data_IF_800847287871
#
_entry.id   IF_800847287871
#
_cell.length_a   1.000
_cell.length_b   1.000
_cell.length_c   1.000
_cell.angle_alpha   90.00
_cell.angle_beta   90.00
_cell.angle_gamma   90.00
#
_symmetry.space_group_name_H-M   'P 1'
#
loop_
_entity.id
_entity.type
_entity.pdbx_description
1 polymer ?
#
# COMPACT_ATOMS: atom_id res chain seq x y z
N UNK A 1 -0.66 -17.47 2.16
CA UNK A 1 -0.51 -17.92 1.04
C UNK A 1 -1.51 -18.99 1.29
N UNK A 2 -2.37 -19.20 -0.22
CA UNK A 2 -3.56 -20.05 -0.08
C UNK A 2 -3.47 -21.69 -0.02
N UNK A 3 -4.14 -21.96 1.02
CA UNK A 3 -4.28 -23.30 1.22
C UNK A 3 -4.75 -24.43 -0.26
N UNK A 4 -5.58 -24.34 -0.58
CA UNK A 4 -6.18 -24.87 -1.76
C UNK A 4 -6.90 -25.56 -1.66
N UNK A 5 -8.12 -25.53 -0.42
CA UNK A 5 -9.10 -26.31 0.33
C UNK A 5 -10.26 -25.75 -0.16
N UNK A 6 -10.78 -26.58 -0.56
CA UNK A 6 -12.41 -26.38 -1.00
C UNK A 6 -13.22 -25.23 -0.01
N UNK A 7 -12.97 -25.21 1.42
CA UNK A 7 -13.43 -24.78 2.54
C UNK A 7 -12.80 -23.49 2.69
N UNK A 8 -11.85 -23.06 1.72
CA UNK A 8 -10.68 -21.85 1.62
C UNK A 8 -12.05 -20.28 1.35
N UNK A 9 -12.39 -19.66 2.25
CA UNK A 9 -13.25 -18.25 2.21
C UNK A 9 -12.10 -17.37 2.46
N UNK A 10 -11.75 -16.78 1.15
CA UNK A 10 -11.32 -15.23 1.25
C UNK A 10 -12.06 -14.51 1.22
N UNK A 11 -11.35 -13.45 2.02
CA UNK A 11 -11.72 -12.10 2.72
C UNK A 11 -10.70 -10.66 2.37
N UNK A 12 -11.17 -9.69 1.18
CA UNK A 12 -10.00 -9.05 1.08
C UNK A 12 -10.25 -7.54 2.17
N UNK A 13 -9.11 -8.25 2.80
CA UNK A 13 -9.14 -6.32 3.86
C UNK A 13 -8.15 -5.55 3.24
N UNK A 14 -9.46 -4.15 2.65
CA UNK A 14 -8.38 -3.03 2.23
C UNK A 14 -8.00 -2.98 3.80
N UNK A 15 -6.78 -1.30 3.01
CA UNK A 15 -6.56 -0.61 3.78
C UNK A 15 -7.21 -0.05 4.68
N UNK A 16 -6.67 0.45 5.79
CA UNK A 16 -7.51 1.41 6.58
C UNK A 16 -8.71 3.14 5.86
N UNK A 17 -9.87 2.61 6.25
CA UNK A 17 -10.93 3.75 5.08
C UNK A 17 -9.89 5.23 5.69
N UNK A 18 -9.69 5.87 4.17
CA UNK A 18 -9.53 7.43 4.16
C UNK A 18 -10.27 7.80 2.77
N UNK A 19 -11.18 8.60 2.97
CA UNK A 19 -11.79 9.68 1.57
C UNK A 19 -12.18 10.95 1.92
N UNK A 20 -11.63 11.99 1.20
CA UNK A 20 -11.76 13.16 1.08
C UNK A 20 -11.81 14.02 2.30
N UNK A 21 -10.72 14.00 2.29
CA UNK A 21 -9.98 14.55 3.47
C UNK A 21 -9.91 16.22 3.64
N UNK A 22 -11.75 16.94 3.46
CA UNK A 22 -12.29 18.15 3.35
C UNK A 22 -12.02 19.37 4.52
N UNK A 23 -12.73 18.28 5.93
CA UNK A 23 -12.76 18.60 7.14
C UNK A 23 -12.41 18.28 8.34
N UNK A 24 -11.34 18.87 8.91
CA UNK A 24 -11.12 18.50 10.28
C UNK A 24 -11.83 16.87 10.86
N UNK A 25 -13.11 17.42 11.62
CA UNK A 25 -13.81 17.31 12.33
C UNK A 25 -14.09 15.03 11.86
N UNK A 26 -14.43 15.97 10.15
CA UNK A 26 -14.86 14.62 9.23
C UNK A 26 -13.33 13.62 9.16
N UNK A 27 -12.12 14.06 8.75
CA UNK A 27 -11.03 13.36 8.81
C UNK A 27 -10.70 12.83 10.28
N UNK A 28 -10.77 12.96 11.19
CA UNK A 28 -10.77 12.51 12.42
C UNK A 28 -11.56 11.10 13.02
N UNK A 29 -12.49 11.04 12.00
CA UNK A 29 -13.37 10.03 11.99
C UNK A 29 -13.04 8.85 11.40
N UNK A 30 -11.58 8.78 10.97
CA UNK A 30 -11.25 7.82 9.89
C UNK A 30 -10.27 7.11 10.90
N UNK A 31 -10.16 5.72 10.31
CA UNK A 31 -8.84 5.08 11.33
C UNK A 31 -7.93 5.05 10.62
N UNK A 32 -7.52 5.15 9.75
CA UNK A 32 -5.93 5.68 9.24
C UNK A 32 -5.56 6.99 9.53
N UNK A 33 -6.66 7.98 10.00
CA UNK A 33 -6.09 9.29 10.09
C UNK A 33 -5.74 9.26 11.70
N UNK A 34 -6.40 8.56 12.92
CA UNK A 34 -6.22 8.35 13.76
C UNK A 34 -4.96 7.58 14.16
N UNK A 35 -4.77 6.62 13.67
CA UNK A 35 -3.95 5.79 13.85
C UNK A 35 -2.54 6.44 12.98
N UNK A 36 -2.75 7.46 12.14
CA UNK A 36 -1.51 8.78 11.77
C UNK A 36 -1.04 9.15 13.00
N UNK A 37 -2.35 10.30 13.51
CA UNK A 37 -2.34 11.01 14.53
C UNK A 37 -1.52 10.25 15.65
N UNK A 38 -1.58 8.71 16.45
CA UNK A 38 -1.32 8.15 17.42
C UNK A 38 0.06 7.77 17.47
N UNK A 39 0.36 7.60 15.89
CA UNK A 39 1.95 7.37 15.91
C UNK A 39 2.63 8.70 15.91
N UNK A 40 2.02 9.71 15.45
CA UNK A 40 2.95 11.19 15.42
C UNK A 40 3.06 11.75 16.79
N UNK A 41 2.11 11.13 17.33
CA UNK A 41 2.26 11.61 18.89
C UNK A 41 3.50 10.84 19.83
N UNK A 42 3.80 9.87 19.55
CA UNK A 42 4.57 9.07 20.01
C UNK A 42 6.42 9.42 19.66
N UNK A 43 6.43 10.10 18.80
CA UNK A 43 7.49 11.08 17.81
C UNK A 43 7.59 12.58 18.22
N UNK A 44 6.56 12.88 18.03
CA UNK A 44 6.20 14.47 18.25
C UNK A 44 5.20 14.58 19.63
N UNK A 45 5.57 15.15 20.74
CA UNK A 45 3.89 14.47 21.80
C UNK A 45 3.08 15.86 21.29
N UNK A 46 3.55 17.08 21.18
CA UNK A 46 2.44 18.56 20.80
C UNK A 46 2.10 18.17 19.73
N UNK A 47 2.22 17.28 18.50
CA UNK A 47 1.60 17.12 17.66
C UNK A 47 0.18 17.15 17.76
N UNK A 48 -0.28 17.99 16.78
CA UNK A 48 -2.02 18.65 16.33
C UNK A 48 -1.57 18.71 14.72
N UNK A 49 -3.07 17.97 14.34
CA UNK A 49 -3.20 18.20 13.21
C UNK A 49 -4.05 19.31 12.54
N UNK A 50 -3.97 20.14 11.89
CA UNK A 50 -4.24 21.38 11.52
C UNK A 50 -5.20 21.24 10.52
N UNK A 51 -6.13 21.75 10.19
CA UNK A 51 -6.57 21.74 8.83
C UNK A 51 -5.69 22.04 7.04
N UNK A 52 -4.20 22.62 7.43
CA UNK A 52 -3.66 22.98 6.59
C UNK A 52 -2.96 21.72 6.21
N UNK A 53 -2.69 20.57 7.04
CA UNK A 53 -2.10 19.35 6.65
C UNK A 53 -2.70 18.05 6.01
N UNK A 54 -4.26 18.58 6.45
CA UNK A 54 -5.33 17.62 5.47
C UNK A 54 -4.94 16.85 4.26
N UNK A 55 -4.49 18.48 3.02
CA UNK A 55 -4.26 17.66 1.90
C UNK A 55 -2.82 16.76 1.49
N UNK A 56 -1.99 17.09 2.75
CA UNK A 56 -0.77 16.48 3.02
C UNK A 56 -1.24 15.31 2.94
N UNK A 57 -1.55 15.03 4.11
CA UNK A 57 -2.39 13.88 5.17
C UNK A 57 -2.96 12.66 4.03
N UNK A 58 -3.86 13.48 2.99
CA UNK A 58 -4.81 12.47 2.59
C UNK A 58 -3.60 12.18 0.92
N UNK A 59 -2.71 12.78 0.82
CA UNK A 59 -1.32 12.74 -0.10
C UNK A 59 -0.87 11.40 0.66
N UNK A 60 -0.63 11.40 1.64
CA UNK A 60 0.51 10.60 2.59
C UNK A 60 -0.23 8.87 2.67
N UNK A 61 -2.04 8.92 2.52
CA UNK A 61 -2.69 8.42 3.18
C UNK A 61 -2.83 7.62 2.01
N UNK A 62 -2.94 7.99 0.64
CA UNK A 62 -3.02 7.42 -0.55
C UNK A 62 -2.02 6.79 -1.39
N UNK A 63 -0.95 7.55 -0.46
CA UNK A 63 0.83 6.66 -1.45
C UNK A 63 1.43 5.29 -0.28
N UNK A 64 0.10 5.37 0.78
CA UNK A 64 0.49 4.25 1.22
C UNK A 64 -0.25 3.24 1.08
N UNK A 65 -1.36 3.49 0.83
CA UNK A 65 -2.58 2.52 0.26
C UNK A 65 -3.64 2.41 1.71
N UNK A 66 -3.81 3.37 2.68
CA UNK A 66 -4.21 3.05 4.36
C UNK A 66 -3.10 1.94 4.67
N UNK A 67 -2.29 1.45 4.40
CA UNK A 67 -2.01 0.05 5.16
C UNK A 67 -1.39 0.54 6.08
N UNK A 68 -1.96 -0.24 7.13
CA UNK A 68 -1.79 0.13 8.79
C UNK A 68 0.11 0.54 9.45
N UNK A 69 0.79 -0.37 8.98
CA UNK A 69 2.51 -0.27 8.84
C UNK A 69 3.19 0.76 8.16
N UNK A 70 2.47 1.02 7.02
CA UNK A 70 2.95 1.57 5.93
C UNK A 70 2.61 3.33 6.87
N UNK A 71 1.36 3.61 7.34
CA UNK A 71 1.32 5.09 8.36
C UNK A 71 2.26 4.54 9.45
N UNK A 72 2.21 3.92 9.81
CA UNK A 72 3.17 3.99 11.27
C UNK A 72 4.61 4.66 10.47
N UNK A 73 5.01 3.65 9.45
CA UNK A 73 6.92 4.45 9.37
C UNK A 73 6.53 5.66 8.62
N UNK A 74 5.49 6.29 7.98
CA UNK A 74 5.28 7.91 7.51
C UNK A 74 5.32 8.54 8.99
N UNK A 75 4.47 8.25 9.55
CA UNK A 75 4.34 9.35 10.66
C UNK A 75 5.37 8.90 11.38
N UNK A 76 6.46 8.27 11.58
CA UNK A 76 7.51 8.06 12.15
C UNK A 76 8.84 9.40 11.89
N UNK A 77 8.88 10.03 10.69
CA UNK A 77 9.19 10.70 10.49
C UNK A 77 9.32 12.22 10.76
N UNK A 78 8.03 12.18 11.56
CA UNK A 78 7.74 13.62 12.21
C UNK A 78 8.21 13.68 13.48
N UNK A 79 9.24 13.34 13.54
CA UNK A 79 10.61 13.82 14.03
C UNK A 79 11.66 14.54 13.17
N UNK A 80 11.54 14.89 12.48
CA UNK A 80 11.99 15.34 11.20
C UNK A 80 11.33 16.69 10.39
N UNK A 81 10.40 15.92 9.95
CA UNK A 81 9.59 16.43 8.62
C UNK A 81 8.62 16.79 9.19
N UNK A 82 7.82 17.80 8.64
CA UNK A 82 6.45 17.87 8.47
C UNK A 82 5.45 17.36 7.72
N UNK A 83 4.23 16.90 7.79
CA UNK A 83 3.22 16.36 7.24
C UNK A 83 3.45 16.73 5.94
N UNK A 84 3.12 18.14 5.35
CA UNK A 84 3.92 18.16 3.55
C UNK A 84 5.68 17.99 3.04
N UNK A 85 6.58 17.88 4.35
CA UNK A 85 7.69 17.22 4.14
C UNK A 85 7.38 16.13 3.71
N UNK A 86 7.15 14.83 4.93
CA UNK A 86 6.78 13.61 4.44
C UNK A 86 6.19 13.11 3.16
N UNK A 87 4.51 14.08 2.94
CA UNK A 87 4.12 13.91 1.59
C UNK A 87 5.24 14.09 0.64
N UNK A 88 5.96 15.21 0.31
CA UNK A 88 6.75 15.47 -0.40
C UNK A 88 7.78 14.22 -0.56
N UNK A 89 8.63 13.82 0.25
CA UNK A 89 9.50 12.47 0.41
C UNK A 89 8.53 11.19 -0.36
N UNK A 90 7.58 11.01 0.12
CA UNK A 90 6.96 9.59 -0.56
C UNK A 90 6.06 9.99 -1.93
N UNK A 91 6.15 10.77 -2.37
CA UNK A 91 6.30 11.69 -3.99
C UNK A 91 7.11 11.96 -4.61
N UNK A 92 8.84 11.20 -4.00
CA UNK A 92 9.99 10.93 -4.52
C UNK A 92 9.97 9.25 -4.78
N UNK A 93 9.55 8.86 -4.22
CA UNK A 93 9.23 7.22 -3.95
C UNK A 93 9.27 6.46 -2.70
N UNK A 94 9.31 5.41 -2.39
CA UNK A 94 9.14 4.62 -1.06
C UNK A 94 9.99 4.43 -0.34
N UNK A 95 11.04 5.26 -0.82
CA UNK A 95 12.90 5.22 0.17
C UNK A 95 12.33 5.84 1.65
N UNK A 96 11.49 6.23 1.83
CA UNK A 96 10.90 7.17 2.76
C UNK A 96 10.09 5.96 4.12
N UNK A 97 9.78 4.96 3.47
CA UNK A 97 9.26 4.05 3.94
C UNK A 97 10.17 2.58 4.15
N UNK A 98 11.54 2.86 3.76
CA UNK A 98 12.72 1.94 4.50
C UNK A 98 13.00 3.11 5.84
N UNK A 99 13.10 2.01 7.02
CA UNK A 99 13.21 2.41 8.28
C UNK A 99 14.31 1.68 8.55
N UNK A 100 15.33 2.30 8.94
CA UNK A 100 16.91 2.29 9.56
C UNK A 100 16.53 1.81 11.52
N UNK A 101 15.01 1.98 11.68
CA UNK A 101 14.90 2.23 13.04
C UNK A 101 15.40 0.38 13.44
N UNK A 102 15.95 0.39 14.37
CA UNK A 102 16.72 -0.63 15.35
C UNK A 102 15.86 -1.48 16.37
N UNK A 103 14.75 -0.78 16.62
CA UNK A 103 13.65 -1.30 17.52
C UNK A 103 12.79 -2.13 17.10
N UNK A 104 12.49 -2.93 15.50
CA UNK A 104 11.69 -3.51 14.58
C UNK A 104 12.20 -4.52 14.69
N UNK A 105 11.39 -5.41 14.91
CA UNK A 105 11.52 -7.37 14.61
C UNK A 105 11.62 -7.43 13.21
N UNK A 106 12.74 -8.18 13.03
CA UNK A 106 13.62 -8.36 11.66
C UNK A 106 12.47 -8.26 10.30
N UNK A 107 11.44 -9.05 11.06
CA UNK A 107 10.28 -9.28 10.16
C UNK A 107 9.78 -8.42 9.52
N UNK A 108 9.64 -6.98 9.90
CA UNK A 108 8.65 -5.67 9.83
C UNK A 108 9.88 -4.81 9.16
N UNK A 109 10.51 -4.75 9.10
CA UNK A 109 12.12 -3.75 9.18
C UNK A 109 11.82 -2.64 7.90
N UNK A 110 11.14 -3.31 7.02
CA UNK A 110 10.47 -2.31 5.95
C UNK A 110 9.68 -3.01 4.68
N UNK A 111 8.94 -2.24 4.55
CA UNK A 111 7.71 -2.87 3.42
C UNK A 111 8.14 -3.25 2.37
N UNK A 112 9.46 -2.53 1.93
CA UNK A 112 10.13 -3.38 0.93
C UNK A 112 10.82 -4.86 1.47
N UNK A 113 10.76 -5.31 2.85
CA UNK A 113 11.56 -6.62 2.79
C UNK A 113 10.02 -7.39 2.92
N UNK A 114 9.10 -7.22 2.97
CA UNK A 114 7.81 -7.85 2.69
C UNK A 114 7.59 -7.88 1.53
N UNK A 115 7.72 -6.90 0.59
CA UNK A 115 7.48 -7.14 -0.55
C UNK A 115 8.73 -7.81 -1.22
N UNK A 116 9.67 -7.68 -0.99
CA UNK A 116 11.30 -8.60 -1.68
C UNK A 116 10.57 -10.34 -1.07
N UNK A 117 10.24 -10.87 0.09
CA UNK A 117 10.26 -11.66 0.29
C UNK A 117 8.65 -12.19 -0.35
N UNK A 118 7.44 -11.71 -0.54
CA UNK A 118 6.98 -11.87 -1.28
C UNK A 118 7.13 -11.92 -3.00
N UNK A 119 7.50 -11.06 -3.21
CA UNK A 119 8.86 -11.24 -4.56
C UNK A 119 9.23 -12.69 -5.27
N UNK A 120 10.22 -13.02 -4.12
CA UNK A 120 10.92 -14.15 -4.09
C UNK A 120 10.06 -15.57 -4.10
N UNK A 121 8.77 -15.47 -3.59
CA UNK A 121 7.97 -16.22 -4.05
C UNK A 121 7.40 -16.06 -5.36
N UNK A 122 7.14 -15.80 -6.38
CA UNK A 122 7.41 -15.56 -7.64
C UNK A 122 8.00 -16.28 -8.75
N UNK A 123 7.77 -16.98 -9.29
CA UNK A 123 8.47 -17.51 -10.63
C UNK A 123 9.01 -16.52 -11.71
N UNK A 124 10.23 -16.59 -12.01
CA UNK A 124 10.49 -15.63 -12.98
C UNK A 124 9.84 -15.25 -14.14
N UNK A 125 8.84 -16.38 -14.43
CA UNK A 125 7.66 -15.97 -15.33
C UNK A 125 6.97 -15.01 -14.82
N UNK A 126 6.40 -15.27 -13.73
CA UNK A 126 5.20 -14.53 -12.99
C UNK A 126 6.38 -12.85 -12.83
N UNK A 127 7.27 -12.95 -12.31
CA UNK A 127 8.46 -11.82 -12.03
C UNK A 127 8.42 -11.03 -13.38
N UNK A 128 8.61 -11.38 -14.27
CA UNK A 128 8.71 -10.63 -15.30
C UNK A 128 7.29 -10.33 -15.89
N UNK A 129 6.01 -11.11 -15.75
CA UNK A 129 4.54 -10.56 -16.25
C UNK A 129 4.58 -9.02 -15.20
N UNK A 130 4.59 -9.43 -13.89
CA UNK A 130 4.46 -8.62 -13.16
C UNK A 130 5.05 -6.66 -13.00
N UNK A 131 6.24 -6.74 -13.95
CA UNK A 131 6.86 -5.76 -14.26
C UNK A 131 6.52 -4.97 -15.89
N UNK A 132 6.19 -6.42 -16.61
CA UNK A 132 5.17 -5.61 -17.92
C UNK A 132 3.90 -4.82 -17.51
N UNK A 133 3.20 -5.45 -16.72
CA UNK A 133 1.98 -4.84 -16.39
C UNK A 133 2.18 -3.70 -15.69
N UNK A 134 3.33 -3.42 -14.41
CA UNK A 134 3.40 -2.04 -14.60
C UNK A 134 3.54 -0.84 -15.27
N UNK A 135 2.98 -1.26 -16.62
CA UNK A 135 2.72 0.12 -17.56
C UNK A 135 1.52 0.67 -16.97
N UNK A 136 0.33 -0.48 -17.30
CA UNK A 136 -0.91 -0.11 -16.76
C UNK A 136 -1.13 0.63 -15.69
N UNK A 137 -1.67 2.16 -16.01
CA UNK A 137 -2.16 2.98 -14.78
C UNK A 137 -3.43 2.63 -14.34
N UNK A 138 -3.73 1.75 -12.86
CA UNK A 138 -4.65 1.51 -12.81
C UNK A 138 -5.20 0.27 -13.16
N UNK A 139 -6.39 -0.33 -13.53
CA UNK A 139 -6.79 -1.64 -13.64
C UNK A 139 -6.49 -2.04 -15.05
N UNK A 140 -6.51 -3.37 -15.44
CA UNK A 140 -6.47 -4.01 -16.81
C UNK A 140 -7.61 -4.88 -17.05
N UNK A 141 -7.87 -5.28 -18.45
CA UNK A 141 -8.89 -6.47 -18.98
C UNK A 141 -7.52 -7.03 -19.45
N UNK A 142 -7.74 -8.92 -19.41
CA UNK A 142 -6.63 -9.88 -20.22
C UNK A 142 -6.37 -9.26 -21.07
N UNK A 143 -7.46 -8.97 -22.50
CA UNK A 143 -7.52 -8.90 -23.67
C UNK A 143 -6.06 -7.87 -23.66
N UNK A 144 -6.00 -6.28 -22.92
CA UNK A 144 -5.26 -5.48 -22.99
C UNK A 144 -3.63 -6.46 -22.35
N UNK A 145 -3.65 -7.19 -21.75
CA UNK A 145 -2.46 -7.48 -20.73
C UNK A 145 -1.75 -8.86 -21.89
N UNK A 146 -2.42 -9.82 -22.51
CA UNK A 146 -1.88 -10.24 -23.43
C UNK A 146 -0.90 -10.04 -24.11
N UNK A 147 -1.54 -9.03 -25.35
CA UNK A 147 -0.43 -8.60 -26.27
C UNK A 147 0.67 -7.51 -25.57
N UNK A 148 0.47 -7.08 -24.89
CA UNK A 148 1.48 -5.58 -24.06
C UNK A 148 2.25 -6.87 -22.93
N UNK A 149 1.96 -8.05 -22.31
CA UNK A 149 2.78 -9.12 -21.55
C UNK A 149 2.96 -10.16 -21.65
N UNK A 150 2.54 -10.65 -22.87
CA UNK A 150 2.18 -12.12 -22.96
C UNK A 150 0.98 -12.80 -21.89
N UNK A 151 0.72 -12.29 -21.39
CA UNK A 151 -0.18 -12.13 -20.21
C UNK A 151 -1.20 -13.80 -20.13
N UNK A 152 -0.47 -15.19 -20.28
CA UNK A 152 -1.70 -16.22 -20.07
C UNK A 152 -2.31 -16.17 -18.99
N UNK A 153 -3.83 -16.91 -18.87
CA UNK A 153 -4.51 -16.96 -17.96
C UNK A 153 -4.06 -17.87 -16.81
N UNK A 154 -3.35 -18.80 -16.54
CA UNK A 154 -2.70 -19.51 -15.76
C UNK A 154 -1.48 -18.46 -15.04
N UNK A 155 -0.53 -17.23 -15.69
CA UNK A 155 0.04 -16.68 -14.81
C UNK A 155 -0.93 -15.75 -14.33
N UNK A 156 -1.66 -15.24 -14.26
CA UNK A 156 -2.69 -14.24 -14.43
C UNK A 156 -3.24 -14.95 -12.96
N UNK A 157 -4.19 -16.16 -12.88
CA UNK A 157 -4.06 -16.64 -11.98
C UNK A 157 -3.38 -17.33 -10.67
N UNK A 158 -1.95 -17.33 -10.94
CA UNK A 158 -1.07 -17.09 -10.18
C UNK A 158 -0.78 -16.19 -9.80
N UNK A 159 -0.77 -14.89 -10.04
CA UNK A 159 -0.69 -13.81 -9.39
C UNK A 159 -1.43 -13.23 -8.11
N UNK A 160 -2.92 -13.67 -9.09
CA UNK A 160 -3.87 -13.32 -8.35
C UNK A 160 -4.12 -14.86 -6.79
N UNK A 161 -3.44 -15.40 -7.15
CA UNK A 161 -3.17 -16.62 -5.54
C UNK A 161 -2.60 -15.87 -4.78
N UNK A 162 -1.33 -15.18 -5.32
CA UNK A 162 -0.05 -14.70 -4.28
C UNK A 162 -0.80 -13.73 -4.13
N UNK A 163 -1.73 -13.20 -4.25
CA UNK A 163 -2.36 -11.32 -4.14
C UNK A 163 -1.09 -10.62 -4.44
N UNK A 164 -0.70 -10.84 -5.49
CA UNK A 164 -0.13 -9.66 -6.58
C UNK A 164 -1.05 -8.84 -7.50
N UNK A 165 -2.32 -9.45 -7.67
CA UNK A 165 -3.55 -9.08 -8.66
C UNK A 165 -4.49 -8.98 -7.88
N UNK A 166 -5.46 -8.05 -8.18
CA UNK A 166 -7.08 -8.25 -7.21
C UNK A 166 -7.71 -8.76 -9.02
N UNK A 167 -8.74 -9.94 -8.69
CA UNK A 167 -9.47 -9.87 -9.64
C UNK A 167 -10.45 -9.43 -9.78
N UNK A 168 -11.28 -8.35 -10.16
CA UNK A 168 -12.88 -7.59 -10.12
C UNK A 168 -13.56 -9.36 -10.83
N UNK A 169 -14.52 -9.41 -10.31
CA UNK A 169 -15.03 -10.82 -11.20
C UNK A 169 -16.25 -9.85 -11.94
N UNK A 170 -17.02 -8.94 -11.63
CA UNK A 170 -17.87 -8.36 -12.13
C UNK A 170 -17.45 -7.52 -13.63
N UNK A 171 -16.40 -6.57 -13.61
CA UNK A 171 -15.80 -6.02 -14.29
C UNK A 171 -15.20 -6.55 -15.41
N UNK A 172 -14.69 -8.12 -15.13
CA UNK A 172 -13.63 -8.75 -15.46
C UNK A 172 -12.21 -7.87 -15.84
N UNK A 173 -11.74 -6.84 -14.98
CA UNK A 173 -10.75 -6.41 -14.74
C UNK A 173 -9.48 -6.93 -13.61
N UNK A 174 -8.53 -6.31 -13.69
CA UNK A 174 -7.41 -7.22 -12.47
C UNK A 174 -6.68 -5.40 -12.50
N UNK A 175 -6.11 -5.40 -10.79
CA UNK A 175 -5.94 -4.52 -10.33
C UNK A 175 -4.89 -5.22 -9.82
N UNK A 176 -3.64 -3.99 -9.84
CA UNK A 176 -2.29 -4.15 -8.97
C UNK A 176 -2.74 -4.07 -7.83
#
# INVERSE_FOLDING_TARGET
>A
ERLNLTEENLWQIGGLNFAGLTGLEEALAYEAVQLFIQRARQVRPDFTLQAEDLPYLERILQGVWGMPLAIELAAAWLNMLSVAGVAGELSHGLDLLESELRDVPDRHRSMRLVFDRSWERLTAAEQTLLKKLSVFRGGFSREAAQPVAGASLRLLAGLVNKSWLISRPDSSRYEL
#
